data_IF_709240955292
#
_entry.id   IF_709240955292
#
_cell.length_a   1.000
_cell.length_b   1.000
_cell.length_c   1.000
_cell.angle_alpha   90.00
_cell.angle_beta   90.00
_cell.angle_gamma   90.00
#
_symmetry.space_group_name_H-M   'P 1'
#
loop_
_entity.id
_entity.type
_entity.pdbx_description
1 polymer ?
#
# COMPACT_ATOMS: atom_id res chain seq x y z
N UNK A 1 -21.07 -27.74 2.95
CA UNK A 1 -20.15 -28.45 3.74
C UNK A 1 -18.89 -29.30 3.48
N UNK A 2 -18.76 -30.07 2.60
CA UNK A 2 -17.64 -30.95 2.62
C UNK A 2 -16.09 -30.12 2.23
N UNK A 3 -16.24 -29.21 1.66
CA UNK A 3 -15.12 -28.36 1.05
C UNK A 3 -14.39 -27.56 2.36
N UNK A 4 -15.16 -27.16 3.56
CA UNK A 4 -15.14 -26.14 4.50
C UNK A 4 -14.74 -27.57 5.07
N UNK A 5 -15.21 -28.92 5.78
CA UNK A 5 -14.54 -30.15 6.41
C UNK A 5 -13.44 -30.60 5.75
N UNK A 6 -13.04 -30.74 5.04
CA UNK A 6 -11.55 -31.01 4.44
C UNK A 6 -10.03 -30.20 4.21
N UNK A 7 -10.93 -28.43 4.50
CA UNK A 7 -10.11 -27.35 4.60
C UNK A 7 -9.45 -27.09 6.03
N UNK A 8 -10.45 -27.58 7.36
CA UNK A 8 -9.67 -27.48 8.52
C UNK A 8 -9.20 -29.00 8.75
N UNK A 9 -9.27 -30.22 8.20
CA UNK A 9 -8.28 -30.99 8.31
C UNK A 9 -6.91 -31.15 8.32
N UNK A 10 -7.21 -30.23 6.77
CA UNK A 10 -5.43 -29.62 6.10
C UNK A 10 -4.95 -28.63 6.88
N UNK A 11 -5.93 -27.68 7.56
CA UNK A 11 -5.03 -26.62 8.15
C UNK A 11 -5.19 -27.08 9.64
N UNK A 12 -5.42 -28.69 10.41
CA UNK A 12 -4.29 -29.05 11.19
C UNK A 12 -3.40 -29.95 11.00
N UNK A 13 -3.36 -30.32 9.81
CA UNK A 13 -2.02 -31.30 9.43
C UNK A 13 -1.45 -30.40 9.05
N UNK A 14 -0.93 -28.91 8.41
CA UNK A 14 -0.36 -27.95 8.03
C UNK A 14 0.43 -26.80 9.65
N UNK A 15 -0.70 -27.48 10.96
CA UNK A 15 -0.03 -26.34 12.12
C UNK A 15 -1.09 -25.28 12.74
N UNK A 16 -2.06 -24.78 11.58
CA UNK A 16 -2.83 -23.49 11.29
C UNK A 16 -4.00 -23.74 12.63
N UNK A 17 -4.06 -24.78 13.24
CA UNK A 17 -4.96 -24.99 14.22
C UNK A 17 -4.62 -24.39 16.12
N UNK A 18 -4.42 -23.27 15.73
CA UNK A 18 -3.91 -22.26 16.55
C UNK A 18 -5.23 -22.43 17.97
N UNK A 19 -5.20 -21.99 18.84
CA UNK A 19 -5.69 -22.38 20.13
C UNK A 19 -6.55 -20.94 20.72
N UNK A 20 -5.94 -19.87 21.14
CA UNK A 20 -6.77 -18.57 22.00
C UNK A 20 -6.51 -17.89 20.76
N UNK A 21 -7.46 -18.18 19.60
CA UNK A 21 -7.38 -17.38 18.27
C UNK A 21 -8.59 -16.46 18.63
N UNK A 22 -9.32 -16.47 20.11
CA UNK A 22 -10.52 -15.64 19.59
C UNK A 22 -10.18 -13.81 19.86
N UNK A 23 -8.90 -13.68 20.20
CA UNK A 23 -8.23 -12.55 20.51
C UNK A 23 -8.06 -12.06 18.68
N UNK A 24 -7.68 -12.64 18.00
CA UNK A 24 -6.81 -12.46 16.29
C UNK A 24 -8.68 -12.30 15.70
N UNK A 25 -9.47 -13.49 15.95
CA UNK A 25 -10.83 -13.00 15.51
C UNK A 25 -11.92 -12.07 15.49
N UNK A 26 -11.73 -11.86 17.27
CA UNK A 26 -12.00 -10.46 17.73
C UNK A 26 -11.62 -9.26 16.90
N UNK A 27 -10.58 -8.92 16.46
CA UNK A 27 -9.67 -8.10 15.39
C UNK A 27 -10.14 -8.15 13.92
N UNK A 28 -10.49 -9.09 13.48
CA UNK A 28 -11.16 -9.55 12.30
C UNK A 28 -12.22 -9.40 12.08
N UNK A 29 -13.39 -9.43 13.48
CA UNK A 29 -14.76 -8.97 13.45
C UNK A 29 -15.06 -7.78 13.27
N UNK A 30 -14.12 -6.82 14.45
CA UNK A 30 -14.25 -5.61 14.35
C UNK A 30 -13.90 -4.67 12.94
N UNK A 31 -12.87 -5.09 12.17
CA UNK A 31 -12.43 -5.20 10.80
C UNK A 31 -13.09 -5.20 9.61
N UNK A 32 -14.02 -6.01 10.06
CA UNK A 32 -15.38 -6.19 8.66
C UNK A 32 -16.98 -5.56 9.28
N UNK A 33 -16.91 -5.11 10.35
CA UNK A 33 -18.10 -4.02 10.47
C UNK A 33 -17.27 -2.77 10.91
N UNK A 34 -16.12 -2.59 10.64
CA UNK A 34 -16.02 -0.95 10.79
C UNK A 34 -15.19 -0.63 9.61
N UNK A 35 -14.13 -0.84 8.98
CA UNK A 35 -13.07 -0.47 8.12
C UNK A 35 -13.39 -1.09 6.82
N UNK A 36 -14.31 -1.91 6.24
CA UNK A 36 -14.83 -2.46 5.03
C UNK A 36 -15.01 -0.38 4.22
N UNK A 37 -15.63 0.25 4.80
CA UNK A 37 -16.88 1.64 4.06
C UNK A 37 -15.45 2.42 3.57
N UNK A 38 -14.06 2.25 4.32
CA UNK A 38 -12.77 3.48 4.59
C UNK A 38 -11.90 3.00 3.60
N UNK A 39 -12.27 1.63 3.22
CA UNK A 39 -11.00 1.54 1.70
C UNK A 39 -11.20 2.41 0.45
N UNK A 40 -12.41 2.76 0.83
CA UNK A 40 -13.01 4.51 -0.25
C UNK A 40 -11.80 5.26 0.07
N UNK A 41 -11.42 5.02 1.03
CA UNK A 41 -10.66 6.94 1.60
C UNK A 41 -8.69 6.06 0.85
N UNK A 42 -8.63 4.94 1.20
CA UNK A 42 -7.13 4.85 0.80
C UNK A 42 -7.18 4.69 -0.82
N UNK A 43 -8.49 3.99 -1.79
CA UNK A 43 -8.32 4.55 -2.94
C UNK A 43 -8.41 6.10 -3.68
N UNK A 44 -9.36 7.04 -2.95
CA UNK A 44 -9.08 8.39 -2.73
C UNK A 44 -7.83 9.20 -2.61
N UNK A 45 -7.24 9.14 -1.85
CA UNK A 45 -6.02 9.04 -1.20
C UNK A 45 -4.69 8.70 -2.47
N UNK A 46 -4.71 7.27 -3.30
CA UNK A 46 -4.16 6.62 -3.87
C UNK A 46 -4.29 7.53 -5.42
N UNK A 47 -5.27 7.96 -5.87
CA UNK A 47 -5.73 8.68 -6.79
C UNK A 47 -5.16 9.97 -6.48
N UNK A 48 -5.09 10.82 -5.49
CA UNK A 48 -4.97 12.02 -5.30
C UNK A 48 -3.28 11.99 -5.67
N UNK A 49 -2.31 10.99 -5.01
CA UNK A 49 -1.43 10.92 -5.20
C UNK A 49 -0.53 10.94 -6.67
N UNK A 50 -1.34 9.81 -7.37
CA UNK A 50 -1.26 9.93 -8.58
C UNK A 50 -1.72 10.84 -9.42
N UNK A 51 -2.24 11.93 -9.43
CA UNK A 51 -2.66 12.91 -10.15
C UNK A 51 -1.65 13.56 -9.91
N UNK A 52 -1.41 13.58 -8.34
CA UNK A 52 -0.27 14.74 -7.97
C UNK A 52 1.08 14.83 -8.94
N UNK A 53 1.54 13.11 -9.17
CA UNK A 53 2.91 12.90 -9.42
C UNK A 53 2.98 12.99 -11.18
N UNK A 54 1.56 12.99 -11.71
CA UNK A 54 1.47 12.78 -13.19
C UNK A 54 2.08 14.01 -13.85
N UNK A 55 3.03 13.49 -15.27
CA UNK A 55 3.64 14.21 -16.17
C UNK A 55 4.94 14.84 -15.31
N UNK A 56 5.25 14.01 -14.03
CA UNK A 56 6.41 14.25 -13.78
C UNK A 56 7.78 13.29 -14.64
N UNK A 57 8.82 14.36 -14.97
CA UNK A 57 9.71 13.65 -15.98
C UNK A 57 10.78 12.53 -15.13
N UNK A 58 10.79 11.49 -15.80
CA UNK A 58 11.96 10.28 -15.22
C UNK A 58 10.84 10.08 -14.09
N UNK A 59 9.50 9.30 -14.00
CA UNK A 59 8.12 8.82 -13.15
C UNK A 59 7.36 8.63 -13.97
N UNK A 60 7.60 7.08 -14.44
CA UNK A 60 6.77 6.98 -15.10
C UNK A 60 5.52 5.55 -14.28
N UNK A 61 4.04 5.91 -14.27
CA UNK A 61 2.95 5.25 -14.21
C UNK A 61 1.71 4.93 -15.00
N UNK A 62 0.94 4.24 -14.91
CA UNK A 62 0.02 3.66 -16.11
C UNK A 62 -1.67 4.80 -14.93
N UNK A 63 -1.60 5.99 -15.43
CA UNK A 63 -2.88 6.23 -14.27
C UNK A 63 -4.17 5.10 -15.08
N UNK A 64 -4.67 4.59 -15.59
CA UNK A 64 -5.62 3.80 -15.86
C UNK A 64 -5.80 2.39 -15.15
N UNK A 65 -4.67 1.98 -14.37
CA UNK A 65 -4.27 1.09 -13.54
C UNK A 65 -4.48 1.66 -12.19
N UNK A 66 -4.37 3.03 -11.36
CA UNK A 66 -5.14 2.94 -10.40
C UNK A 66 -6.33 3.47 -9.68
N UNK A 67 -6.54 1.57 -10.20
CA UNK A 67 -8.00 1.68 -9.50
C UNK A 67 -8.81 1.46 -7.84
N UNK A 68 -7.60 1.11 -7.22
CA UNK A 68 -7.48 0.83 -5.56
C UNK A 68 -6.62 1.60 -5.02
N UNK A 69 -5.77 0.96 -3.45
CA UNK A 69 -4.69 1.30 -2.75
C UNK A 69 -3.77 1.53 -3.27
N UNK A 70 -3.35 1.45 -4.59
CA UNK A 70 -2.02 0.45 -5.10
C UNK A 70 -1.69 1.68 -6.08
N UNK A 71 -0.39 1.72 -6.28
CA UNK A 71 0.03 2.89 -7.53
C UNK A 71 1.68 2.37 -7.60
N UNK A 72 1.68 1.76 -8.99
CA UNK A 72 2.90 1.23 -9.45
C UNK A 72 3.92 2.42 -9.76
N UNK A 73 4.85 2.53 -9.90
CA UNK A 73 5.81 3.64 -10.37
C UNK A 73 7.15 2.60 -11.00
N UNK A 74 7.44 3.20 -11.94
CA UNK A 74 8.89 3.11 -12.82
C UNK A 74 9.40 4.22 -12.44
N UNK A 75 11.04 4.38 -12.04
CA UNK A 75 11.92 5.72 -12.93
C UNK A 75 13.08 5.03 -12.70
N UNK A 76 13.86 5.67 -13.32
CA UNK A 76 15.65 5.24 -13.54
C UNK A 76 16.01 5.51 -12.55
N UNK A 77 15.30 6.83 -11.34
CA UNK A 77 15.90 6.88 -10.41
C UNK A 77 15.90 6.26 -9.24
N UNK A 78 15.25 4.90 -9.28
CA UNK A 78 15.72 3.96 -8.51
C UNK A 78 16.73 3.48 -8.50
N UNK A 79 17.47 3.22 -6.84
CA UNK A 79 16.99 3.64 -5.40
C UNK A 79 16.80 4.74 -5.16
N UNK A 80 17.75 5.54 -5.51
CA UNK A 80 17.95 7.02 -5.03
C UNK A 80 17.08 8.11 -4.24
N UNK A 81 15.52 7.58 -5.24
CA UNK A 81 14.52 8.34 -4.82
C UNK A 81 13.64 7.28 -3.29
N UNK A 82 14.18 5.81 -3.52
CA UNK A 82 13.61 5.46 -1.95
C UNK A 82 14.80 5.86 -1.13
N UNK A 83 15.87 6.36 -1.18
CA UNK A 83 17.27 6.44 -0.25
C UNK A 83 16.60 8.15 0.42
N UNK A 84 15.99 8.61 -0.78
CA UNK A 84 15.97 10.32 -0.84
C UNK A 84 14.30 10.33 0.68
N UNK A 85 13.51 9.17 -0.14
CA UNK A 85 12.15 8.84 0.95
C UNK A 85 12.56 8.93 2.05
N UNK A 86 13.57 7.86 2.30
CA UNK A 86 14.00 7.26 3.65
C UNK A 86 13.98 8.51 4.38
N UNK A 87 15.02 9.13 4.18
CA UNK A 87 15.67 10.14 4.86
C UNK A 87 14.59 11.44 5.41
N UNK A 88 13.36 11.34 4.94
CA UNK A 88 12.50 11.81 5.11
C UNK A 88 11.26 10.87 6.02
N UNK A 89 11.68 9.83 6.09
CA UNK A 89 10.96 9.04 7.35
C UNK A 89 10.08 8.42 6.56
N UNK A 90 9.68 7.76 4.82
CA UNK A 90 9.12 7.79 4.16
C UNK A 90 9.61 5.95 3.64
N UNK A 91 8.87 5.17 3.61
CA UNK A 91 9.66 3.83 3.58
C UNK A 91 8.62 3.75 2.30
N UNK A 92 9.60 3.11 0.75
CA UNK A 92 9.05 2.57 -0.47
C UNK A 92 10.03 0.85 -0.25
N UNK A 93 9.10 0.28 -1.08
CA UNK A 93 10.43 -1.19 -1.70
C UNK A 93 10.91 -0.64 -2.99
N UNK A 94 11.79 0.03 -3.48
CA UNK A 94 12.58 -0.53 -5.02
C UNK A 94 12.62 -1.68 -5.17
N UNK A 95 12.56 -2.25 -6.50
CA UNK A 95 13.02 -3.27 -6.98
C UNK A 95 13.43 -3.24 -8.23
N UNK A 96 14.21 -2.94 -8.89
CA UNK A 96 15.37 -2.17 -9.84
C UNK A 96 14.79 -0.66 -9.81
N UNK A 97 13.85 -0.95 -11.20
CA UNK A 97 13.42 0.52 -11.88
C UNK A 97 12.15 0.45 -10.85
N UNK A 98 11.40 -0.38 -10.50
CA UNK A 98 10.05 -0.26 -10.07
C UNK A 98 9.86 -0.44 -8.28
N UNK A 99 8.27 0.48 -7.95
CA UNK A 99 8.09 0.90 -6.95
C UNK A 99 6.46 0.56 -6.90
N UNK A 100 6.17 -0.09 -5.76
CA UNK A 100 5.01 -0.47 -5.56
C UNK A 100 4.75 0.72 -3.94
N UNK A 101 3.81 1.56 -3.76
CA UNK A 101 3.35 2.14 -2.97
C UNK A 101 1.61 1.32 -2.63
N UNK A 102 1.56 1.43 -1.38
CA UNK A 102 0.37 0.75 -1.04
C UNK A 102 -0.14 1.85 -0.08
N UNK A 103 -1.29 2.37 -0.11
CA UNK A 103 -1.68 3.59 0.66
C UNK A 103 -2.69 2.79 1.94
N UNK A 104 -2.71 3.24 3.32
CA UNK A 104 -3.97 2.17 4.09
C UNK A 104 -4.30 3.32 5.22
N UNK A 105 -5.04 2.54 6.02
CA UNK A 105 -5.40 3.11 6.77
C UNK A 105 -4.89 4.04 7.77
N UNK A 106 -3.14 3.88 8.54
CA UNK A 106 -2.62 4.76 9.12
C UNK A 106 -1.70 6.06 7.62
N UNK A 107 -2.12 6.16 6.99
CA UNK A 107 -2.06 7.42 5.80
C UNK A 107 -2.94 7.69 5.82
N UNK A 108 -2.44 8.94 6.82
CA UNK A 108 -3.68 10.40 6.62
C UNK A 108 -3.31 11.26 5.71
N UNK A 109 -3.87 12.56 5.33
CA UNK A 109 -3.91 13.36 4.22
C UNK A 109 -2.70 14.36 4.52
N UNK A 110 -2.03 14.60 5.93
CA UNK A 110 -0.88 15.03 6.24
C UNK A 110 -0.28 13.90 5.75
N UNK A 111 0.09 12.93 5.91
CA UNK A 111 1.37 11.91 5.66
C UNK A 111 0.90 11.88 4.13
N UNK A 112 -0.08 11.62 3.58
CA UNK A 112 -0.41 11.90 1.73
C UNK A 112 0.53 13.18 1.16
N UNK A 113 0.52 14.15 2.15
CA UNK A 113 0.69 15.76 1.41
C UNK A 113 2.36 15.49 1.55
N UNK A 114 2.85 15.27 2.45
CA UNK A 114 4.43 14.91 2.67
C UNK A 114 5.25 14.66 1.53
N UNK A 115 4.36 12.84 1.61
CA UNK A 115 5.04 12.29 -0.09
C UNK A 115 4.58 12.55 -0.92
N UNK A 116 3.62 13.27 -1.12
CA UNK A 116 3.73 14.39 -2.68
C UNK A 116 4.80 15.37 -2.34
N UNK A 117 5.18 16.06 -1.80
CA UNK A 117 6.12 17.09 -1.49
C UNK A 117 7.35 16.55 -2.00
N UNK A 118 7.35 15.16 -1.46
CA UNK A 118 9.07 14.79 -1.04
C UNK A 118 9.49 14.14 -2.46
N UNK A 119 8.51 13.67 -2.84
CA UNK A 119 8.84 13.07 -4.47
C UNK A 119 9.00 14.01 -5.04
N UNK A 120 8.21 15.49 -4.72
CA UNK A 120 8.28 16.45 -6.40
C UNK A 120 9.27 16.81 -5.75
N UNK A 121 9.78 17.62 -4.65
CA UNK A 121 11.12 18.05 -4.27
C UNK A 121 12.14 16.97 -4.97
N UNK A 122 12.75 15.65 -4.40
CA UNK A 122 13.57 14.69 -5.25
C UNK A 122 13.66 15.26 -6.87
N UNK A 123 12.89 15.14 -7.59
CA UNK A 123 12.54 15.69 -9.09
C UNK A 123 12.88 17.17 -9.75
N UNK A 124 12.65 18.07 -8.35
CA UNK A 124 12.66 19.34 -9.05
C UNK A 124 14.15 20.05 -9.10
N UNK A 125 14.99 19.00 -8.47
CA UNK A 125 16.44 19.13 -7.94
C UNK A 125 17.04 18.32 -9.03
N UNK A 126 16.16 18.40 -10.27
CA UNK A 126 16.84 17.58 -10.98
C UNK A 126 16.90 18.06 -12.84
#
# INVERSE_FOLDING_TARGET
>A
NDVIARARRLRKMLGGGMRQAGIIAAAGRYALDHNVERLAQDHRRTKQLALALDGIEGLDFDMQRVQTNMLFLRSTHMPDLADHLAQCGIAITAIGQNARLVLHMQIDDVALQLIIESIQAFFASR
#
